data_IF_177403325043
#
_entry.id   IF_177403325043
#
_cell.length_a   1.000
_cell.length_b   1.000
_cell.length_c   1.000
_cell.angle_alpha   90.00
_cell.angle_beta   90.00
_cell.angle_gamma   90.00
#
_symmetry.space_group_name_H-M   'P 1'
#
loop_
_entity.id
_entity.type
_entity.pdbx_description
1 polymer ?
#
# COMPACT_ATOMS: atom_id res chain seq x y z
N UNK A 1 14.02 -2.99 13.84
CA UNK A 1 15.73 -2.82 13.82
C UNK A 1 15.63 -2.53 14.89
N UNK A 2 15.23 -1.56 15.81
CA UNK A 2 15.33 -0.99 16.84
C UNK A 2 15.58 -1.63 18.28
N UNK A 3 14.36 -2.50 18.02
CA UNK A 3 14.44 -3.83 19.24
C UNK A 3 15.73 -5.00 18.95
N UNK A 4 16.64 -5.02 17.86
CA UNK A 4 17.55 -5.59 17.81
C UNK A 4 18.74 -4.95 17.90
N UNK A 5 18.60 -3.58 18.21
CA UNK A 5 19.81 -2.92 18.54
C UNK A 5 20.11 -3.33 20.06
N UNK A 6 18.57 -2.49 20.84
CA UNK A 6 18.14 -2.59 22.13
C UNK A 6 18.89 -3.70 22.75
N UNK A 7 18.51 -4.93 22.09
CA UNK A 7 18.82 -5.96 22.80
C UNK A 7 20.38 -6.70 22.28
N UNK A 8 20.69 -6.24 21.33
CA UNK A 8 21.98 -6.24 21.24
C UNK A 8 23.00 -5.59 21.84
N UNK A 9 22.60 -4.41 22.11
CA UNK A 9 23.46 -3.82 23.45
C UNK A 9 23.01 -3.89 24.79
N UNK A 10 22.08 -4.70 25.09
CA UNK A 10 22.21 -5.28 26.32
C UNK A 10 22.07 -6.82 26.74
N UNK A 11 22.65 -7.33 25.71
CA UNK A 11 23.40 -8.52 25.70
C UNK A 11 24.83 -8.54 25.78
N UNK A 12 25.46 -7.03 25.23
CA UNK A 12 26.79 -7.18 25.23
C UNK A 12 27.27 -6.61 26.88
N UNK A 13 26.09 -5.81 27.39
CA UNK A 13 26.81 -4.96 28.66
C UNK A 13 26.84 -5.36 29.81
N UNK A 14 25.34 -6.33 29.72
CA UNK A 14 24.65 -6.58 31.16
C UNK A 14 25.37 -8.18 31.04
N UNK A 15 26.19 -8.67 31.94
CA UNK A 15 27.00 -10.55 32.41
C UNK A 15 25.67 -11.07 32.63
N UNK A 16 24.47 -10.98 32.20
CA UNK A 16 23.18 -12.25 32.27
C UNK A 16 22.93 -12.55 31.04
N UNK A 17 23.29 -13.46 31.36
CA UNK A 17 22.77 -14.58 30.11
C UNK A 17 21.38 -14.85 30.39
N UNK A 18 20.86 -14.29 29.86
CA UNK A 18 18.93 -14.55 29.67
C UNK A 18 18.85 -15.43 29.60
N UNK A 19 17.79 -16.51 30.32
CA UNK A 19 16.99 -17.97 30.20
C UNK A 19 16.78 -18.21 28.69
N UNK A 20 16.36 -17.25 28.46
CA UNK A 20 15.50 -17.45 26.89
C UNK A 20 16.48 -16.79 25.67
N UNK A 21 16.39 -17.50 24.29
CA UNK A 21 16.87 -17.01 23.23
C UNK A 21 16.06 -16.17 22.46
N UNK A 22 16.42 -14.98 22.34
CA UNK A 22 15.93 -13.99 21.44
C UNK A 22 16.18 -14.33 19.82
N UNK A 23 14.97 -14.52 18.59
CA UNK A 23 15.43 -14.74 17.52
C UNK A 23 14.72 -13.88 16.83
N UNK A 24 15.21 -13.31 15.52
CA UNK A 24 14.22 -11.85 15.06
C UNK A 24 14.01 -12.98 13.45
N UNK A 25 12.74 -12.41 13.26
CA UNK A 25 12.24 -12.76 11.61
C UNK A 25 12.07 -11.62 10.88
N UNK A 26 12.81 -11.46 9.62
CA UNK A 26 11.73 -10.76 8.75
C UNK A 26 11.31 -11.10 7.24
N UNK A 27 10.16 -11.36 7.79
CA UNK A 27 9.19 -11.83 6.89
C UNK A 27 9.02 -10.58 5.23
N UNK A 28 9.18 -10.98 4.31
CA UNK A 28 9.31 -9.48 3.07
C UNK A 28 8.11 -10.50 2.10
N UNK A 29 6.49 -10.26 2.46
CA UNK A 29 5.61 -10.48 2.19
C UNK A 29 4.24 -10.61 3.44
N UNK A 30 3.48 -9.41 3.67
CA UNK A 30 2.81 -8.96 4.54
C UNK A 30 1.49 -9.30 4.27
N UNK A 31 0.74 -9.25 4.55
CA UNK A 31 -0.94 -9.33 4.39
C UNK A 31 -1.68 -9.00 3.05
N UNK A 32 -0.64 -8.03 2.00
CA UNK A 32 -1.06 -8.22 0.69
C UNK A 32 -0.70 -9.51 0.01
N UNK A 33 0.43 -10.64 0.13
CA UNK A 33 0.47 -11.50 -0.14
C UNK A 33 0.31 -12.97 0.90
N UNK A 34 -0.53 -12.38 1.60
CA UNK A 34 -1.07 -13.26 2.83
C UNK A 34 0.25 -14.37 3.79
N UNK A 35 1.24 -13.19 3.86
CA UNK A 35 2.22 -14.24 5.07
C UNK A 35 2.83 -15.14 4.54
N UNK A 36 3.20 -14.60 3.04
CA UNK A 36 4.00 -16.13 2.28
C UNK A 36 4.81 -16.60 3.18
N UNK A 37 5.91 -15.23 2.81
CA UNK A 37 7.22 -15.59 3.31
C UNK A 37 7.26 -16.17 4.99
N UNK A 38 6.47 -15.74 5.89
CA UNK A 38 6.28 -16.70 7.11
C UNK A 38 6.19 -18.02 6.81
N UNK A 39 5.52 -18.38 5.79
CA UNK A 39 5.12 -19.88 5.61
C UNK A 39 5.93 -20.89 5.38
N UNK A 40 6.53 -20.34 4.57
CA UNK A 40 7.92 -20.74 3.94
C UNK A 40 9.00 -20.61 4.91
N UNK A 41 9.00 -19.48 5.53
CA UNK A 41 10.23 -19.95 6.63
C UNK A 41 9.42 -21.23 7.29
N UNK A 42 8.39 -21.38 7.86
CA UNK A 42 7.50 -22.29 9.35
C UNK A 42 7.86 -23.85 8.32
N UNK A 43 7.97 -23.93 6.72
CA UNK A 43 7.91 -25.20 5.83
C UNK A 43 9.34 -25.55 5.82
N UNK A 44 10.20 -24.97 6.25
CA UNK A 44 11.65 -25.11 6.13
C UNK A 44 12.07 -26.03 7.14
N UNK A 45 12.94 -27.20 6.82
CA UNK A 45 13.17 -28.67 7.40
C UNK A 45 14.08 -28.46 8.24
N UNK A 46 14.91 -27.37 8.49
CA UNK A 46 16.62 -27.47 9.08
C UNK A 46 15.57 -26.50 10.66
N UNK A 47 14.55 -26.42 11.01
CA UNK A 47 14.19 -25.68 11.85
C UNK A 47 14.37 -26.46 14.05
N UNK A 48 15.25 -26.74 13.97
CA UNK A 48 15.95 -27.57 15.40
C UNK A 48 15.59 -26.45 16.68
N UNK A 49 15.91 -25.08 16.06
CA UNK A 49 15.54 -24.17 16.98
C UNK A 49 14.30 -23.95 17.18
N UNK A 50 13.48 -24.41 16.54
CA UNK A 50 11.64 -24.38 16.27
C UNK A 50 11.32 -24.97 17.48
N UNK A 51 12.19 -26.15 17.94
CA UNK A 51 11.28 -27.25 18.46
C UNK A 51 10.79 -26.61 20.03
N UNK A 52 11.55 -25.70 20.50
CA UNK A 52 11.00 -25.22 21.98
C UNK A 52 11.03 -23.56 21.87
N UNK A 53 9.82 -23.09 21.25
CA UNK A 53 9.59 -21.73 21.57
C UNK A 53 8.41 -21.57 22.52
N UNK A 54 8.70 -20.75 22.99
CA UNK A 54 7.58 -20.24 24.21
C UNK A 54 6.43 -19.72 23.30
N UNK A 55 6.94 -18.33 22.85
CA UNK A 55 5.79 -17.88 21.62
C UNK A 55 6.64 -17.32 20.54
N UNK A 56 5.86 -16.53 19.65
CA UNK A 56 5.80 -15.86 18.41
C UNK A 56 5.25 -14.41 18.77
N UNK A 57 6.04 -13.51 19.00
CA UNK A 57 5.90 -12.03 18.62
C UNK A 57 5.96 -11.62 17.45
N UNK A 58 4.34 -11.42 16.38
CA UNK A 58 4.70 -10.30 15.02
C UNK A 58 3.95 -9.21 15.47
N UNK A 59 4.27 -8.25 15.07
CA UNK A 59 5.05 -6.58 14.93
C UNK A 59 4.21 -6.51 13.79
N UNK A 60 2.66 -5.23 13.84
CA UNK A 60 2.10 -5.14 12.92
C UNK A 60 1.77 -3.27 13.12
N UNK A 61 1.91 -2.65 12.12
CA UNK A 61 1.43 -1.28 12.46
C UNK A 61 0.89 -0.74 13.25
N UNK A 62 2.23 -0.59 14.24
CA UNK A 62 2.22 0.06 15.42
C UNK A 62 2.32 1.54 15.62
N UNK A 63 2.94 2.32 14.86
CA UNK A 63 2.84 3.67 15.12
C UNK A 63 1.78 4.56 14.66
N UNK A 64 0.70 3.59 13.82
CA UNK A 64 -0.36 3.95 13.28
C UNK A 64 -1.64 4.11 13.67
N UNK A 65 -1.92 5.16 14.75
CA UNK A 65 -3.55 5.53 15.08
C UNK A 65 -3.69 7.06 13.87
N UNK A 66 -4.13 6.49 12.89
CA UNK A 66 -5.33 7.29 12.17
C UNK A 66 -6.41 8.74 12.83
N UNK A 67 -6.24 8.62 13.74
CA UNK A 67 -7.43 9.66 14.68
C UNK A 67 -6.55 9.88 16.23
N UNK A 68 -5.62 11.12 15.80
CA UNK A 68 -5.60 12.33 16.48
C UNK A 68 -6.57 12.39 17.64
N UNK A 69 -7.83 12.02 17.60
CA UNK A 69 -8.71 12.08 18.65
C UNK A 69 -9.47 10.85 19.02
N UNK A 70 -8.37 9.89 19.15
CA UNK A 70 -8.73 8.16 19.50
C UNK A 70 -7.72 8.29 21.02
N UNK A 71 -7.76 7.74 21.81
CA UNK A 71 -6.47 7.06 22.65
C UNK A 71 -5.50 6.07 22.19
N UNK A 72 -4.52 5.75 22.60
CA UNK A 72 -3.69 5.49 21.82
C UNK A 72 -3.84 4.27 22.22
N UNK A 73 -4.76 2.73 21.48
CA UNK A 73 -4.83 1.62 21.59
C UNK A 73 -3.77 0.60 21.22
N UNK A 74 -2.82 -0.08 21.83
CA UNK A 74 -2.25 -1.26 21.25
C UNK A 74 -3.15 -2.70 21.37
N UNK A 75 -3.09 -3.03 20.30
CA UNK A 75 -4.23 -4.40 20.29
C UNK A 75 -3.48 -5.76 20.38
N UNK A 76 -3.88 -6.70 21.46
CA UNK A 76 -2.96 -8.06 20.74
C UNK A 76 -3.80 -8.89 20.36
N UNK A 77 -4.04 -9.05 19.37
CA UNK A 77 -4.47 -10.23 18.67
C UNK A 77 -4.19 -11.47 18.69
N UNK A 78 -5.03 -12.39 19.58
CA UNK A 78 -4.79 -13.71 19.55
C UNK A 78 -5.82 -14.57 18.88
N UNK A 79 -4.98 -16.30 18.33
CA UNK A 79 -5.91 -16.87 17.46
C UNK A 79 -6.90 -18.04 18.60
N UNK A 80 -5.74 -17.92 19.82
CA UNK A 80 -6.89 -18.63 20.99
C UNK A 80 -7.03 -17.98 22.37
N UNK A 81 -7.88 -17.74 22.80
CA UNK A 81 -7.66 -17.16 23.88
C UNK A 81 -6.56 -17.75 25.06
N UNK A 82 -5.72 -16.68 26.13
CA UNK A 82 -4.67 -17.31 26.25
C UNK A 82 -5.07 -17.27 27.85
N UNK A 83 -4.85 -19.12 28.45
CA UNK A 83 -5.18 -18.95 29.31
C UNK A 83 -4.52 -18.76 30.69
N UNK A 84 -4.93 -18.53 32.30
CA UNK A 84 -3.98 -17.49 32.76
C UNK A 84 -3.05 -18.05 33.37
N UNK A 85 -2.27 -19.28 32.95
CA UNK A 85 -1.13 -19.52 33.29
C UNK A 85 0.36 -19.79 32.36
N UNK A 86 -0.29 -19.01 31.15
CA UNK A 86 0.35 -19.80 29.93
C UNK A 86 1.42 -18.46 29.69
N UNK A 87 2.34 -18.87 29.30
CA UNK A 87 3.73 -17.47 28.46
C UNK A 87 3.04 -16.47 28.14
N UNK A 88 2.29 -16.27 27.10
CA UNK A 88 1.34 -15.23 26.37
C UNK A 88 0.30 -14.40 27.71
N UNK A 89 -0.60 -15.13 28.41
CA UNK A 89 -1.13 -14.44 29.24
C UNK A 89 -0.26 -13.91 30.64
N UNK A 90 0.91 -14.44 30.80
CA UNK A 90 2.07 -13.33 31.90
C UNK A 90 2.93 -12.34 31.13
N UNK A 91 3.11 -12.44 29.31
CA UNK A 91 3.31 -11.30 29.10
C UNK A 91 2.38 -10.14 28.59
N UNK A 92 1.02 -10.47 28.28
CA UNK A 92 0.11 -9.29 28.31
C UNK A 92 0.16 -8.94 29.29
N UNK A 93 -0.18 -9.70 30.50
CA UNK A 93 -0.55 -8.73 31.90
C UNK A 93 0.61 -7.62 32.39
N UNK A 94 1.80 -8.37 31.93
CA UNK A 94 3.17 -7.47 32.36
C UNK A 94 3.03 -6.66 31.16
N UNK A 95 2.99 -6.58 29.63
CA UNK A 95 2.32 -5.59 28.47
C UNK A 95 1.54 -4.78 29.74
N UNK A 96 0.73 -4.80 29.82
CA UNK A 96 -0.66 -4.00 30.17
C UNK A 96 -0.21 -3.27 31.91
N UNK A 97 0.67 -3.85 32.40
CA UNK A 97 1.01 -3.13 33.82
C UNK A 97 2.13 -2.19 33.21
N UNK A 98 2.62 -1.82 32.21
CA UNK A 98 4.12 -1.09 31.87
C UNK A 98 3.52 -0.46 31.45
N UNK A 99 2.73 -0.55 30.11
CA UNK A 99 2.23 0.54 29.69
C UNK A 99 1.33 1.43 30.27
N UNK A 100 0.74 1.16 31.40
CA UNK A 100 -0.16 2.07 32.36
C UNK A 100 0.61 2.87 33.39
N UNK A 101 2.31 2.27 33.10
CA UNK A 101 3.14 2.84 34.57
C UNK A 101 3.85 4.12 33.14
N UNK A 102 4.06 3.71 32.11
CA UNK A 102 5.15 4.46 31.43
C UNK A 102 4.36 5.75 30.62
N UNK A 103 2.93 5.06 30.56
CA UNK A 103 2.15 6.09 29.30
C UNK A 103 0.80 6.55 29.54
N UNK A 104 0.51 7.30 31.02
CA UNK A 104 -1.48 7.38 31.06
C UNK A 104 -2.20 6.89 29.63
N UNK A 105 -1.88 7.34 28.99
CA UNK A 105 -2.53 7.64 27.41
C UNK A 105 -2.49 6.31 26.55
N UNK A 106 -1.62 5.35 27.14
CA UNK A 106 -1.67 3.93 25.96
C UNK A 106 -2.30 2.76 26.81
N UNK A 107 -3.79 2.36 26.00
CA UNK A 107 -4.03 0.93 26.69
C UNK A 107 -3.86 -0.21 26.17
N UNK A 108 -3.91 -1.21 26.48
CA UNK A 108 -3.34 -2.39 26.20
C UNK A 108 -4.80 -3.53 25.75
N UNK A 109 -5.15 -3.92 25.28
CA UNK A 109 -6.91 -4.81 24.82
C UNK A 109 -6.54 -5.93 24.31
N UNK A 110 -7.12 -7.01 24.48
CA UNK A 110 -6.76 -8.30 23.77
C UNK A 110 -7.98 -7.79 22.54
N UNK A 111 -7.75 -8.49 21.41
CA UNK A 111 -8.76 -8.98 20.96
C UNK A 111 -8.52 -10.39 20.26
N UNK A 112 -9.31 -11.45 20.63
CA UNK A 112 -9.69 -13.22 20.33
C UNK A 112 -10.34 -13.21 18.62
N UNK A 113 -9.73 -13.77 17.77
CA UNK A 113 -10.37 -14.36 16.55
C UNK A 113 -10.11 -15.53 16.26
N UNK A 114 -11.07 -16.43 16.07
CA UNK A 114 -10.59 -17.97 15.78
C UNK A 114 -10.32 -17.91 14.43
N UNK A 115 -9.09 -18.75 13.80
CA UNK A 115 -8.53 -19.24 12.77
C UNK A 115 -9.88 -19.99 11.82
N UNK A 116 -10.18 -19.21 10.86
CA UNK A 116 -11.20 -20.14 9.51
C UNK A 116 -9.96 -20.80 8.68
N UNK A 117 -10.08 -22.29 8.54
CA UNK A 117 -9.27 -22.99 8.08
C UNK A 117 -9.64 -23.27 6.31
N UNK A 118 -10.90 -22.88 6.50
CA UNK A 118 -11.90 -22.48 4.63
C UNK A 118 -11.15 -21.31 4.29
N UNK A 119 -10.97 -20.76 4.60
CA UNK A 119 -10.44 -19.10 4.53
C UNK A 119 -9.17 -19.02 3.39
N UNK A 120 -9.15 -18.74 2.38
CA UNK A 120 -7.80 -18.86 1.46
C UNK A 120 -6.55 -17.79 2.30
N UNK A 121 -7.45 -16.68 2.74
CA UNK A 121 -6.76 -15.49 3.41
C UNK A 121 -6.56 -15.25 4.35
N UNK A 122 -5.42 -15.54 5.02
CA UNK A 122 -5.17 -15.41 6.59
C UNK A 122 -5.61 -13.59 7.34
N UNK A 123 -6.02 -13.48 8.47
CA UNK A 123 -6.09 -11.72 8.84
C UNK A 123 -4.55 -11.55 9.23
N UNK A 124 -4.04 -11.90 10.11
CA UNK A 124 -2.89 -12.13 11.01
C UNK A 124 -1.40 -12.91 10.54
N UNK A 125 -0.74 -12.49 10.76
CA UNK A 125 0.51 -12.84 10.77
C UNK A 125 0.79 -14.11 11.37
N UNK A 126 0.13 -14.37 12.88
CA UNK A 126 0.33 -15.19 14.03
C UNK A 126 -0.12 -16.00 13.78
N UNK A 127 -1.54 -16.16 12.74
CA UNK A 127 -2.40 -17.17 12.60
C UNK A 127 -1.07 -17.92 11.86
N UNK A 128 -0.18 -17.76 10.39
CA UNK A 128 0.20 -19.19 10.29
C UNK A 128 1.34 -19.54 10.68
N UNK A 129 1.93 -18.94 12.22
CA UNK A 129 2.42 -19.61 13.49
C UNK A 129 1.55 -20.83 13.93
N UNK A 130 0.40 -20.59 14.46
CA UNK A 130 -0.54 -20.96 15.28
C UNK A 130 -0.87 -22.24 14.55
N UNK A 131 -1.49 -22.38 12.99
CA UNK A 131 -1.51 -23.34 12.14
C UNK A 131 -0.53 -24.75 12.62
N UNK A 132 0.57 -24.33 12.35
CA UNK A 132 1.58 -24.93 12.86
C UNK A 132 1.92 -25.60 14.34
N UNK A 133 1.13 -25.16 14.80
CA UNK A 133 0.89 -25.52 16.77
C UNK A 133 1.87 -24.47 17.50
N UNK A 134 2.66 -23.23 16.78
CA UNK A 134 3.61 -22.47 17.73
C UNK A 134 2.06 -21.12 18.35
N UNK A 135 2.50 -21.37 19.48
CA UNK A 135 2.03 -20.06 20.09
C UNK A 135 2.28 -19.04 20.04
N UNK A 136 1.79 -17.79 19.09
CA UNK A 136 1.63 -16.45 18.30
C UNK A 136 0.61 -15.82 18.81
N UNK A 137 1.03 -14.32 18.65
CA UNK A 137 0.51 -13.33 18.87
C UNK A 137 1.01 -11.88 18.13
N UNK A 138 0.07 -11.71 17.52
CA UNK A 138 0.34 -9.94 16.53
C UNK A 138 -0.03 -8.78 17.79
N UNK A 139 1.14 -7.93 17.88
CA UNK A 139 0.76 -6.47 18.62
C UNK A 139 0.39 -5.58 17.42
N UNK A 140 -0.88 -5.05 17.11
CA UNK A 140 -1.16 -3.83 16.71
C UNK A 140 -2.10 -2.75 16.83
N UNK A 141 -1.68 -1.52 16.37
CA UNK A 141 -2.51 -0.29 16.54
C UNK A 141 -3.92 -0.65 15.58
N UNK A 142 -4.33 -1.50 14.53
CA UNK A 142 -5.19 -2.04 13.92
C UNK A 142 -6.13 -2.62 14.45
N UNK A 143 -7.39 -2.40 14.50
CA UNK A 143 -8.48 -2.92 15.66
C UNK A 143 -8.93 -4.62 15.00
N UNK A 144 -9.12 -4.27 13.36
CA UNK A 144 -9.60 -4.89 12.51
C UNK A 144 -8.94 -5.04 11.25
N UNK A 145 -8.58 -6.38 11.11
CA UNK A 145 -7.74 -6.67 9.99
C UNK A 145 -7.76 -5.99 8.64
N UNK A 146 -9.14 -5.72 8.68
CA UNK A 146 -9.58 -5.01 7.11
C UNK A 146 -9.60 -3.04 7.03
N UNK A 147 -8.70 -3.15 8.18
CA UNK A 147 -8.48 -1.86 8.53
C UNK A 147 -7.55 -1.36 6.79
N UNK A 148 -8.20 -0.21 6.79
CA UNK A 148 -7.57 1.06 5.64
C UNK A 148 -6.50 1.43 6.24
N UNK A 149 -6.17 1.23 7.52
CA UNK A 149 -4.68 1.84 7.67
C UNK A 149 -3.76 0.74 7.44
N UNK A 150 -3.98 -0.56 6.75
CA UNK A 150 -2.91 -1.69 6.09
C UNK A 150 -2.76 -1.18 4.59
N UNK A 151 -3.63 -0.79 4.23
CA UNK A 151 -3.61 -0.40 2.51
C UNK A 151 -3.67 0.64 1.72
N UNK A 152 -2.93 1.70 2.64
CA UNK A 152 -2.89 2.91 2.72
C UNK A 152 -1.74 3.09 1.32
N UNK A 153 -1.70 4.06 0.57
CA UNK A 153 -0.29 4.63 -0.32
C UNK A 153 -0.01 5.62 0.40
N UNK A 154 -1.11 6.66 1.37
CA UNK A 154 -0.17 7.17 1.60
C UNK A 154 0.38 7.31 3.29
N UNK A 155 2.08 8.14 2.90
CA UNK A 155 2.82 8.30 4.20
C UNK A 155 2.47 9.52 4.82
N UNK A 156 2.18 8.55 6.62
CA UNK A 156 2.39 10.21 7.66
C UNK A 156 3.09 10.82 7.46
N UNK A 157 3.06 11.62 8.66
CA UNK A 157 4.53 12.68 8.56
C UNK A 157 5.41 11.94 9.54
N UNK A 158 6.73 11.90 8.88
CA UNK A 158 8.43 11.46 9.84
C UNK A 158 8.07 11.75 11.25
N UNK A 159 7.84 12.68 11.76
CA UNK A 159 8.12 13.11 13.29
C UNK A 159 7.20 12.39 14.04
N UNK A 160 6.10 12.43 13.62
CA UNK A 160 4.48 12.22 14.05
C UNK A 160 4.62 10.01 14.75
N UNK A 161 5.52 9.82 13.57
CA UNK A 161 5.72 8.11 13.56
C UNK A 161 6.98 8.02 14.28
N UNK A 162 8.20 8.75 14.42
CA UNK A 162 9.07 8.67 15.48
C UNK A 162 9.00 8.40 16.68
N UNK A 163 8.08 10.23 17.43
CA UNK A 163 7.76 9.69 18.75
C UNK A 163 6.90 9.07 19.18
N UNK A 164 5.93 8.21 18.17
CA UNK A 164 4.93 7.12 18.64
C UNK A 164 5.86 5.91 18.79
N UNK A 165 7.08 5.83 17.59
CA UNK A 165 7.85 4.53 17.62
C UNK A 165 8.83 4.35 19.13
N UNK A 166 9.07 5.42 19.35
CA UNK A 166 10.25 5.71 20.40
C UNK A 166 9.33 5.34 21.38
N UNK A 167 7.82 5.39 21.77
CA UNK A 167 7.23 5.41 23.05
C UNK A 167 6.58 4.03 22.68
N UNK A 168 6.64 3.21 21.61
CA UNK A 168 6.33 2.15 20.77
C UNK A 168 7.30 1.11 21.44
N UNK A 169 8.76 1.24 21.33
CA UNK A 169 9.76 0.23 21.11
C UNK A 169 9.91 0.23 22.70
N UNK A 170 10.01 1.54 23.73
CA UNK A 170 10.01 1.19 24.78
C UNK A 170 9.29 0.27 25.99
N UNK A 171 7.71 0.54 25.44
CA UNK A 171 6.86 -0.09 25.75
C UNK A 171 7.12 -1.86 25.63
N UNK A 172 7.80 -2.03 24.45
CA UNK A 172 7.71 -3.47 24.10
C UNK A 172 9.19 -3.89 24.53
N UNK A 173 10.27 -3.14 24.73
CA UNK A 173 11.16 -3.32 24.87
C UNK A 173 11.47 -4.13 26.22
N UNK A 174 11.22 -3.28 27.31
CA UNK A 174 10.74 -3.13 28.37
C UNK A 174 10.01 -4.27 28.86
N UNK A 175 8.35 -5.08 28.37
CA UNK A 175 7.98 -5.84 28.45
C UNK A 175 8.77 -7.15 28.46
N UNK A 176 9.65 -6.97 26.86
CA UNK A 176 10.45 -8.20 26.80
C UNK A 176 11.23 -8.10 27.69
N UNK A 177 12.33 -7.63 28.42
CA UNK A 177 13.07 -7.26 29.30
C UNK A 177 12.76 -7.70 30.09
N UNK A 178 11.76 -7.69 30.83
CA UNK A 178 10.97 -7.95 32.66
C UNK A 178 10.88 -9.31 32.32
N UNK A 179 10.37 -9.44 31.05
CA UNK A 179 9.64 -11.31 31.36
C UNK A 179 10.82 -12.13 30.84
N UNK A 180 11.89 -11.52 30.04
CA UNK A 180 13.12 -12.29 29.86
C UNK A 180 14.05 -12.75 30.62
N UNK A 181 14.28 -11.14 31.46
CA UNK A 181 15.23 -11.26 32.54
C UNK A 181 14.44 -11.20 34.48
N UNK A 182 13.72 -12.02 34.22
CA UNK A 182 12.19 -11.80 35.57
C UNK A 182 12.73 -10.43 36.21
N UNK A 183 12.77 -9.21 35.46
CA UNK A 183 13.24 -8.28 36.77
C UNK A 183 12.32 -7.80 37.04
N UNK A 184 11.81 -6.74 37.88
CA UNK A 184 10.70 -6.08 38.28
C UNK A 184 10.09 -5.13 37.51
N UNK A 185 8.76 -5.11 37.34
CA UNK A 185 7.93 -4.30 36.01
C UNK A 185 8.07 -2.84 35.90
N UNK A 186 8.49 -2.50 37.50
CA UNK A 186 9.18 -0.82 37.35
C UNK A 186 10.55 -0.53 37.65
N UNK A 187 11.30 -1.47 37.24
CA UNK A 187 12.34 -1.31 36.95
C UNK A 187 12.61 -0.68 35.56
N UNK A 188 13.14 0.84 35.56
CA UNK A 188 13.64 1.13 34.19
C UNK A 188 14.66 0.75 33.51
N UNK A 189 14.93 -0.44 33.32
CA UNK A 189 15.86 -0.82 32.69
C UNK A 189 16.70 -0.76 31.54
N UNK A 190 16.20 0.70 30.66
CA UNK A 190 16.51 1.14 29.56
C UNK A 190 16.83 3.26 29.87
N UNK A 191 17.12 2.83 30.93
CA UNK A 191 17.10 4.48 31.51
C UNK A 191 19.32 4.89 31.47
N UNK A 192 19.39 5.82 30.86
CA UNK A 192 20.66 6.58 30.87
C UNK A 192 21.36 5.73 29.57
N UNK A 193 22.66 4.96 29.53
CA UNK A 193 23.52 4.01 27.73
C UNK A 193 22.26 3.31 27.12
N UNK A 194 21.50 2.99 27.58
CA UNK A 194 20.80 1.93 26.91
C UNK A 194 19.86 2.70 26.65
N UNK A 195 19.51 3.82 26.64
CA UNK A 195 18.31 4.69 26.58
C UNK A 195 17.49 4.84 24.93
N UNK A 196 16.37 4.77 24.83
CA UNK A 196 15.71 4.77 23.19
C UNK A 196 15.32 6.23 22.97
N UNK A 197 16.68 6.47 22.04
CA UNK A 197 16.67 8.25 21.25
C UNK A 197 15.71 8.03 19.86
N UNK A 198 15.41 9.22 19.52
CA UNK A 198 14.99 9.23 17.93
C UNK A 198 15.66 9.08 17.16
N UNK A 199 17.31 9.74 17.42
CA UNK A 199 18.68 9.36 16.36
C UNK A 199 19.09 7.82 16.49
N UNK A 200 18.63 6.76 17.37
CA UNK A 200 18.71 5.56 16.81
C UNK A 200 17.57 4.90 15.75
N UNK A 201 16.43 5.88 15.52
CA UNK A 201 15.34 5.16 14.81
C UNK A 201 15.67 6.25 13.38
N UNK A 202 15.51 7.20 13.59
CA UNK A 202 15.67 7.84 12.19
C UNK A 202 16.65 7.24 10.86
N UNK A 203 17.88 6.29 11.31
CA UNK A 203 18.21 5.80 10.14
C UNK A 203 17.54 4.31 9.60
N UNK A 204 16.90 4.04 10.45
CA UNK A 204 15.88 3.07 9.93
C UNK A 204 14.55 3.46 9.10
N UNK A 205 14.23 4.71 9.47
CA UNK A 205 12.67 5.24 8.76
C UNK A 205 12.62 4.80 7.08
N UNK A 206 13.48 4.79 6.26
CA UNK A 206 13.95 4.90 4.76
C UNK A 206 14.39 3.49 4.56
N UNK A 207 14.48 2.45 4.78
CA UNK A 207 14.96 1.42 4.75
C UNK A 207 14.03 0.69 3.33
N UNK A 208 14.25 0.12 2.81
CA UNK A 208 13.64 -0.54 1.04
C UNK A 208 14.29 -1.75 1.31
N UNK A 209 13.07 -2.70 0.60
CA UNK A 209 13.65 -3.95 0.21
C UNK A 209 14.66 -4.66 0.42
N UNK A 210 15.12 -5.85 0.95
CA UNK A 210 16.18 -6.43 1.00
C UNK A 210 17.10 -6.78 -0.76
N UNK A 211 16.02 -7.05 -1.88
CA UNK A 211 15.63 -7.20 -3.59
C UNK A 211 16.63 -6.06 -3.96
N UNK A 212 16.14 -4.69 -3.33
CA UNK A 212 16.60 -3.94 -3.95
C UNK A 212 18.15 -2.81 -3.27
N UNK A 213 18.26 -3.45 -1.73
CA UNK A 213 19.30 -2.76 -1.55
C UNK A 213 19.51 -3.89 -0.13
N UNK A 214 20.81 -4.19 0.24
CA UNK A 214 21.38 -4.84 1.18
C UNK A 214 21.55 -4.48 2.15
N UNK A 215 21.20 -2.75 2.74
CA UNK A 215 20.81 -2.02 3.66
C UNK A 215 19.88 -2.70 5.37
N UNK A 216 19.15 -3.46 4.86
CA UNK A 216 18.51 -4.66 5.94
C UNK A 216 19.44 -5.46 6.23
N UNK A 217 20.07 -6.41 5.62
CA UNK A 217 20.97 -7.44 5.75
C UNK A 217 21.94 -6.72 6.70
N UNK A 218 22.78 -5.95 6.14
CA UNK A 218 24.10 -5.14 6.60
C UNK A 218 23.40 -4.82 8.09
N UNK A 219 22.54 -4.17 7.93
CA UNK A 219 22.07 -3.79 9.44
C UNK A 219 21.67 -4.91 10.50
N UNK A 220 21.26 -5.88 10.09
CA UNK A 220 21.22 -6.97 10.94
C UNK A 220 22.89 -7.48 11.14
N UNK A 221 23.57 -7.87 10.34
CA UNK A 221 24.72 -8.31 10.34
C UNK A 221 25.51 -7.53 11.45
N UNK A 222 25.56 -5.70 11.16
CA UNK A 222 25.65 -5.39 11.98
C UNK A 222 25.57 -5.26 13.91
N UNK A 223 24.21 -5.95 14.31
CA UNK A 223 24.14 -6.06 15.73
C UNK A 223 23.74 -7.92 15.97
N UNK A 224 23.70 -8.51 14.95
CA UNK A 224 23.52 -10.36 15.16
C UNK A 224 24.86 -11.06 14.19
N UNK A 225 25.04 -11.90 15.44
CA UNK A 225 26.13 -12.73 14.42
C UNK A 225 26.08 -13.79 12.89
N UNK A 226 24.41 -14.38 13.21
CA UNK A 226 23.86 -15.31 12.09
C UNK A 226 22.99 -14.48 11.42
N UNK A 227 22.76 -14.14 10.21
CA UNK A 227 21.66 -13.70 9.70
C UNK A 227 22.03 -14.32 8.21
N UNK A 228 20.77 -15.45 8.15
CA UNK A 228 20.43 -16.01 7.05
C UNK A 228 19.27 -15.24 6.17
N UNK A 229 19.29 -15.39 5.04
CA UNK A 229 18.59 -14.70 4.20
C UNK A 229 18.38 -15.73 3.00
N UNK A 230 16.76 -15.62 2.89
CA UNK A 230 16.15 -16.67 1.90
C UNK A 230 15.27 -15.81 0.69
N UNK A 231 15.20 -16.24 -0.25
CA UNK A 231 14.60 -15.74 -1.30
C UNK A 231 14.02 -16.81 -1.86
N UNK A 232 12.37 -16.68 -2.19
CA UNK A 232 11.53 -17.66 -2.61
C UNK A 232 10.86 -17.21 -3.95
N UNK A 233 11.00 -17.62 -5.33
CA UNK A 233 10.35 -17.77 -6.11
C UNK A 233 9.35 -18.65 -6.43
N UNK A 234 7.78 -17.44 -6.78
CA UNK A 234 6.57 -18.23 -6.96
C UNK A 234 6.63 -19.60 -7.97
N UNK A 235 5.94 -20.72 -8.05
CA UNK A 235 5.71 -21.75 -8.96
C UNK A 235 5.53 -20.80 -9.96
N UNK A 236 5.88 -21.23 -11.59
CA UNK A 236 5.08 -20.55 -12.87
C UNK A 236 3.96 -21.38 -13.12
N UNK A 237 3.41 -22.32 -12.59
CA UNK A 237 2.08 -23.41 -13.25
C UNK A 237 1.42 -23.12 -12.64
N UNK A 238 1.07 -22.90 -10.92
CA UNK A 238 0.37 -22.44 -10.23
C UNK A 238 0.72 -21.51 -8.54
N UNK A 239 1.05 -20.41 -9.24
CA UNK A 239 1.31 -19.38 -8.16
C UNK A 239 0.32 -19.16 -7.10
N UNK A 240 0.74 -19.24 -6.09
CA UNK A 240 -0.16 -18.84 -4.96
C UNK A 240 -0.39 -16.98 -4.70
N UNK A 241 0.87 -16.34 -5.27
CA UNK A 241 0.12 -14.97 -5.52
C UNK A 241 1.07 -14.48 -7.04
N UNK A 242 0.78 -13.11 -7.54
CA UNK A 242 1.16 -12.84 -8.37
C UNK A 242 1.53 -11.16 -8.34
N UNK A 243 2.74 -11.08 -8.75
CA UNK A 243 2.46 -9.16 -8.58
C UNK A 243 2.71 -8.61 -10.02
N UNK A 244 1.98 -7.47 -9.67
CA UNK A 244 1.66 -6.54 -11.37
C UNK A 244 2.76 -6.65 -12.29
N UNK A 245 2.38 -7.22 -13.29
CA UNK A 245 3.77 -7.25 -14.75
C UNK A 245 3.87 -6.05 -15.00
N UNK A 246 4.80 -5.06 -15.26
CA UNK A 246 4.76 -3.77 -15.64
C UNK A 246 4.25 -3.66 -16.98
N UNK A 247 3.14 -3.80 -17.23
CA UNK A 247 2.15 -3.25 -18.16
C UNK A 247 2.61 -1.60 -18.28
N UNK A 248 2.84 -1.09 -19.61
CA UNK A 248 3.42 0.15 -20.21
C UNK A 248 1.97 0.61 -19.94
N UNK A 249 0.83 1.09 -18.95
CA UNK A 249 -0.50 2.04 -19.66
C UNK A 249 0.16 3.36 -20.08
N UNK A 250 -0.63 2.69 -21.64
CA UNK A 250 -0.23 4.49 -22.45
C UNK A 250 -2.01 5.55 -21.79
N UNK A 251 -1.82 6.81 -21.24
CA UNK A 251 -2.67 7.34 -20.91
C UNK A 251 -2.81 8.01 -22.39
N UNK A 252 -3.67 7.60 -23.04
CA UNK A 252 -4.47 8.53 -23.77
C UNK A 252 -5.73 9.77 -23.42
N UNK A 253 -4.81 10.73 -23.42
CA UNK A 253 -5.42 12.18 -23.47
C UNK A 253 -6.11 13.12 -24.16
N UNK A 254 -7.64 12.70 -24.86
CA UNK A 254 -8.42 13.02 -25.95
C UNK A 254 -8.72 14.26 -25.25
N UNK A 255 -9.13 15.15 -25.99
CA UNK A 255 -9.59 16.21 -25.97
C UNK A 255 -10.91 15.98 -26.69
N UNK A 256 -12.08 16.29 -25.95
CA UNK A 256 -13.91 16.11 -26.02
C UNK A 256 -14.45 16.96 -27.23
N UNK A 257 -15.08 16.47 -28.34
CA UNK A 257 -15.88 17.44 -28.83
C UNK A 257 -15.93 18.87 -28.63
N UNK A 258 -15.11 20.28 -28.83
CA UNK A 258 -15.60 21.52 -28.65
C UNK A 258 -17.10 22.03 -29.22
N UNK A 259 -17.51 22.39 -28.59
CA UNK A 259 -18.98 23.44 -28.91
C UNK A 259 -19.06 23.69 -30.16
N UNK A 260 -17.83 24.22 -30.39
CA UNK A 260 -17.28 25.12 -31.27
C UNK A 260 -17.56 24.68 -32.95
N UNK A 261 -17.24 23.20 -32.77
CA UNK A 261 -17.35 22.19 -33.98
C UNK A 261 -19.45 22.48 -34.59
N UNK A 262 -20.00 22.19 -33.67
CA UNK A 262 -21.64 22.43 -33.89
C UNK A 262 -21.99 23.74 -34.34
N UNK A 263 -21.34 24.93 -34.27
CA UNK A 263 -21.53 26.44 -34.51
C UNK A 263 -21.23 26.02 -35.98
N UNK A 264 -19.81 25.87 -35.98
CA UNK A 264 -19.17 25.49 -37.87
C UNK A 264 -20.03 24.78 -38.26
N UNK A 265 -20.50 23.48 -37.69
CA UNK A 265 -21.70 22.71 -38.71
C UNK A 265 -23.09 23.58 -38.66
N UNK A 266 -23.80 24.01 -37.93
CA UNK A 266 -24.99 25.28 -38.09
C UNK A 266 -24.47 26.21 -39.55
N UNK A 267 -23.34 26.92 -39.25
CA UNK A 267 -23.04 27.85 -40.29
C UNK A 267 -23.00 27.15 -41.25
N UNK A 268 -22.36 25.88 -41.77
CA UNK A 268 -22.08 25.23 -43.28
C UNK A 268 -23.17 24.99 -43.75
N UNK A 269 -24.67 24.39 -42.45
CA UNK A 269 -25.85 24.31 -43.12
C UNK A 269 -26.49 25.39 -43.52
N UNK A 270 -26.52 26.42 -42.43
CA UNK A 270 -27.04 27.68 -42.95
C UNK A 270 -26.59 28.40 -44.26
N UNK A 271 -25.05 28.17 -44.31
CA UNK A 271 -24.76 29.15 -45.25
C UNK A 271 -25.26 27.76 -47.29
N UNK A 272 -25.06 26.77 -46.91
CA UNK A 272 -25.71 25.82 -48.11
C UNK A 272 -27.13 25.82 -48.17
N UNK A 273 -27.94 26.52 -47.37
CA UNK A 273 -29.60 26.57 -47.50
C UNK A 273 -29.65 27.75 -47.78
N UNK A 274 -28.94 29.27 -47.70
CA UNK A 274 -29.07 30.23 -48.69
C UNK A 274 -28.80 30.10 -49.89
N UNK A 275 -27.43 29.79 -50.09
CA UNK A 275 -26.82 29.41 -51.58
C UNK A 275 -28.08 28.74 -52.52
N UNK A 276 -28.86 27.89 -52.01
CA UNK A 276 -29.85 26.80 -52.83
C UNK A 276 -31.25 27.48 -52.65
N UNK A 277 -31.27 28.67 -51.86
CA UNK A 277 -32.30 29.67 -52.14
C UNK A 277 -32.28 30.74 -53.06
N UNK A 278 -30.96 31.55 -52.91
CA UNK A 278 -30.51 32.63 -53.58
C UNK A 278 -30.67 31.75 -55.53
N UNK A 279 -30.23 30.38 -55.54
CA UNK A 279 -30.09 29.78 -56.95
C UNK A 279 -31.29 30.00 -57.85
N UNK A 280 -32.46 29.46 -56.32
CA UNK A 280 -33.63 29.28 -56.96
C UNK A 280 -34.17 30.47 -57.29
N UNK A 281 -33.94 31.60 -56.10
CA UNK A 281 -34.81 32.92 -56.74
C UNK A 281 -33.90 33.57 -57.64
N UNK A 282 -32.86 33.79 -58.43
CA UNK A 282 -32.03 34.34 -58.99
C UNK A 282 -32.56 33.29 -60.53
N UNK A 283 -32.73 32.11 -60.40
CA UNK A 283 -32.98 31.20 -61.96
C UNK A 283 -33.98 31.97 -62.69
N UNK A 284 -35.18 32.60 -62.55
CA UNK A 284 -35.71 33.19 -63.63
C UNK A 284 -34.92 34.38 -64.19
N UNK A 285 -34.43 35.34 -63.17
CA UNK A 285 -33.69 36.55 -63.69
C UNK A 285 -32.24 36.27 -64.58
N UNK A 286 -32.07 35.10 -64.36
CA UNK A 286 -30.77 34.19 -65.14
C UNK A 286 -31.05 34.15 -66.11
N UNK A 287 -32.55 32.97 -66.12
CA UNK A 287 -33.49 32.85 -67.58
C UNK A 287 -33.92 34.03 -68.61
N UNK A 288 -34.34 34.85 -67.75
CA UNK A 288 -35.26 36.17 -68.45
C UNK A 288 -33.73 37.04 -68.93
N UNK A 289 -31.80 36.72 -68.42
CA UNK A 289 -31.13 37.18 -69.09
C UNK A 289 -30.75 36.28 -70.50
N UNK A 290 -30.46 35.01 -70.32
CA UNK A 290 -30.08 34.35 -71.41
C UNK A 290 -31.35 34.66 -72.61
N UNK A 291 -32.76 34.41 -72.36
CA UNK A 291 -33.96 34.49 -73.59
C UNK A 291 -33.35 35.68 -74.19
N UNK A 292 -32.92 36.94 -73.46
CA UNK A 292 -33.11 38.31 -73.90
C UNK A 292 -31.38 38.24 -74.90
N UNK A 293 -30.65 37.62 -74.47
CA UNK A 293 -29.45 37.61 -75.11
C UNK A 293 -29.54 36.32 -76.31
N UNK A 294 -30.10 35.60 -76.09
CA UNK A 294 -30.64 34.70 -77.50
C UNK A 294 -31.25 35.21 -78.69
N UNK A 295 -32.60 36.23 -78.28
CA UNK A 295 -32.91 37.18 -79.07
C UNK A 295 -32.52 38.00 -79.41
N UNK A 296 -31.49 39.19 -78.88
CA UNK A 296 -30.56 39.57 -79.55
C UNK A 296 -29.18 39.32 -80.38
N UNK A 297 -29.42 37.90 -80.14
CA UNK A 297 -28.03 37.15 -80.92
C UNK A 297 -28.85 36.72 -82.26
N UNK A 298 -30.19 36.57 -82.08
CA UNK A 298 -30.99 36.54 -83.39
C UNK A 298 -31.46 37.51 -83.52
N UNK A 299 -31.84 38.41 -83.29
CA UNK A 299 -31.86 39.93 -84.16
C UNK A 299 -30.67 40.49 -85.17
N UNK A 300 -29.20 39.76 -84.13
CA UNK A 300 -28.22 39.92 -85.09
C UNK A 300 -28.08 39.23 -85.89
N UNK A 301 -28.40 38.15 -86.01
CA UNK A 301 -28.30 37.23 -87.13
C UNK A 301 -29.08 37.40 -88.42
N UNK A 302 -30.21 37.77 -87.69
CA UNK A 302 -31.09 37.84 -89.23
C UNK A 302 -30.58 39.33 -89.96
N UNK A 303 -30.66 40.80 -88.87
CA UNK A 303 -30.04 41.40 -89.80
C UNK A 303 -28.58 41.62 -90.49
N UNK A 304 -27.86 40.65 -90.52
CA UNK A 304 -26.66 40.62 -91.30
C UNK A 304 -27.11 39.65 -92.72
N UNK A 305 -28.30 39.30 -93.47
CA UNK A 305 -28.09 38.49 -94.20
C UNK A 305 -29.32 38.98 -95.45
N UNK A 306 -28.78 40.38 -96.14
CA UNK A 306 -29.04 40.52 -97.06
C UNK A 306 -28.74 39.46 -98.64
N UNK A 307 -29.53 39.02 -99.47
CA UNK A 307 -29.17 38.76 -100.76
C UNK A 307 -29.23 37.14 -100.56
N UNK A 308 -30.34 36.58 -100.93
CA UNK A 308 -30.05 35.68 -102.31
C UNK A 308 -31.58 34.54 -101.84
N UNK A 309 -32.02 34.89 -103.28
CA UNK A 309 -33.00 33.57 -103.83
C UNK A 309 -34.22 34.06 -104.69
N UNK A 310 -34.08 34.00 -105.47
CA UNK A 310 -34.95 34.02 -106.98
C UNK A 310 -36.02 33.52 -106.55
N UNK A 311 -37.61 33.75 -107.02
CA UNK A 311 -38.71 33.15 -107.38
C UNK A 311 -38.78 33.46 -109.05
N UNK A 312 -38.96 32.28 -109.87
CA UNK A 312 -39.55 32.71 -111.01
C UNK A 312 -41.17 33.02 -110.85
#
# INVERSE_FOLDING_TARGET
MALIEIFSKLHTTVSTTPKYRLGFLLSDSGLLLNFQGSKKWIEMDDNLALRNVEFVLCLDTITRSLDSNQPNVLYMHVSKPPKEKTSISNYFKLLKSIAGHHNKNLTVEGIHKKINLADSKLSWEHERFCMKRFPAFTLSSAKSPVSPLRTTMFKDNESYIIEHLVISVKNIAESLACYMYKIDPFSEVFEGHAAIIEDNIRPYLGIKATLQNNDIKDGFEKYLKNVKIFFDKPDEREPDFMFYSSNNPKLNIYRVKPAIFDLFLTFAISVYLFGVYFAIHFFPRFYSLISNSTNIYIRCFIKSSPNALKRK
#
